data_IF_487544850510
#
_entry.id   IF_487544850510
#
_cell.length_a   1.000
_cell.length_b   1.000
_cell.length_c   1.000
_cell.angle_alpha   90.00
_cell.angle_beta   90.00
_cell.angle_gamma   90.00
#
_symmetry.space_group_name_H-M   'P 1'
#
loop_
_entity.id
_entity.type
_entity.pdbx_description
1 polymer ?
#
# COMPACT_ATOMS: atom_id res chain seq x y z
N UNK A 1 -13.31 1.74 -11.26
CA UNK A 1 -12.09 2.29 -9.72
C UNK A 1 -10.76 2.89 -10.60
N UNK A 2 -10.37 4.06 -10.41
CA UNK A 2 -8.82 4.45 -10.67
C UNK A 2 -7.67 4.02 -9.62
N UNK A 3 -7.12 2.86 -10.44
CA UNK A 3 -6.36 1.82 -10.07
C UNK A 3 -5.09 2.60 -9.50
N UNK A 4 -3.89 2.08 -9.07
CA UNK A 4 -2.48 2.33 -8.74
C UNK A 4 -1.93 1.41 -9.84
N UNK A 5 -1.09 1.94 -10.88
CA UNK A 5 -0.33 1.66 -11.90
C UNK A 5 0.95 0.63 -11.12
N UNK A 6 1.48 -0.04 -12.36
CA UNK A 6 3.40 -0.76 -11.74
C UNK A 6 4.31 1.24 -12.07
N UNK A 7 4.08 1.68 -12.60
CA UNK A 7 4.80 2.82 -12.50
C UNK A 7 4.55 3.64 -11.31
N UNK A 8 3.43 4.14 -10.93
CA UNK A 8 3.27 4.73 -9.58
C UNK A 8 3.57 3.64 -8.69
N UNK A 9 3.13 2.85 -8.08
CA UNK A 9 4.18 2.05 -7.60
C UNK A 9 5.90 1.90 -7.12
N UNK A 10 5.67 2.15 -8.44
CA UNK A 10 7.47 2.08 -8.18
C UNK A 10 7.93 3.61 -7.45
N UNK A 11 7.00 4.91 -8.00
CA UNK A 11 7.21 6.27 -7.34
C UNK A 11 6.99 6.17 -5.70
N UNK A 12 5.82 5.36 -5.24
CA UNK A 12 5.74 5.18 -4.28
C UNK A 12 6.54 4.57 -3.00
N UNK A 13 7.46 3.80 -3.84
CA UNK A 13 8.62 3.03 -3.47
C UNK A 13 9.93 3.86 -3.02
N UNK A 14 9.90 5.15 -4.33
CA UNK A 14 11.09 5.83 -4.49
C UNK A 14 10.88 6.81 -3.55
N UNK A 15 9.18 7.44 -3.23
CA UNK A 15 8.80 8.46 -1.73
C UNK A 15 9.05 7.64 -0.73
N UNK A 16 8.98 6.53 -0.40
CA UNK A 16 9.10 5.57 0.41
C UNK A 16 10.50 5.91 1.49
N UNK A 17 11.19 5.61 0.50
CA UNK A 17 12.84 5.81 0.46
C UNK A 17 13.13 7.16 1.13
N UNK A 18 12.67 7.86 0.06
CA UNK A 18 13.48 9.48 0.42
C UNK A 18 12.95 10.29 1.46
N UNK A 19 11.51 10.36 1.78
CA UNK A 19 10.77 10.51 2.68
C UNK A 19 10.87 9.69 3.76
N UNK A 20 11.02 8.15 3.86
CA UNK A 20 10.70 7.83 5.28
C UNK A 20 9.59 7.26 5.51
N UNK A 21 8.63 7.58 4.57
CA UNK A 21 6.86 7.50 4.84
C UNK A 21 6.81 6.03 4.82
N UNK A 22 6.19 5.45 5.57
CA UNK A 22 5.42 3.63 4.97
C UNK A 22 3.97 4.18 4.88
N UNK A 23 3.55 2.94 3.31
CA UNK A 23 2.00 3.02 3.03
C UNK A 23 1.58 2.04 2.99
N UNK A 24 0.31 1.59 3.83
CA UNK A 24 -0.13 0.63 3.97
C UNK A 24 -1.68 0.02 3.32
N UNK A 25 -1.62 -0.48 2.59
CA UNK A 25 -3.70 -0.88 2.10
C UNK A 25 -3.98 -1.77 2.71
N UNK A 26 -5.51 -1.47 3.95
CA UNK A 26 -6.11 -1.76 4.61
C UNK A 26 -7.24 -2.63 4.01
N UNK A 27 -7.08 -3.86 3.88
CA UNK A 27 -8.53 -4.69 3.01
C UNK A 27 -9.65 -4.79 3.74
N UNK A 28 -10.43 -4.43 2.84
CA UNK A 28 -11.77 -5.36 4.06
C UNK A 28 -11.76 -6.37 3.98
N UNK A 29 -11.84 -7.07 5.37
CA UNK A 29 -12.55 -8.42 5.63
C UNK A 29 -10.95 -9.94 5.45
N UNK A 30 -10.22 -8.63 5.21
CA UNK A 30 -8.89 -9.91 4.69
C UNK A 30 -8.11 -9.75 5.65
N UNK A 31 -7.19 -10.69 6.34
CA UNK A 31 -6.52 -10.15 7.97
C UNK A 31 -5.11 -10.16 7.40
N UNK A 32 -4.68 -9.38 6.05
CA UNK A 32 -3.32 -8.82 5.43
C UNK A 32 -3.41 -7.71 4.61
N UNK A 33 -2.01 -7.21 4.46
CA UNK A 33 -2.00 -5.75 4.00
C UNK A 33 -1.06 -6.05 2.86
N UNK A 34 -1.52 -5.05 1.91
CA UNK A 34 0.03 -4.55 0.91
C UNK A 34 0.64 -3.43 1.52
N UNK A 35 1.92 -3.80 1.69
CA UNK A 35 2.42 -2.76 2.47
C UNK A 35 3.95 -2.16 1.66
N UNK A 36 3.80 -0.81 1.69
CA UNK A 36 5.08 -0.32 0.63
C UNK A 36 5.98 0.59 1.64
N UNK A 37 6.78 -0.16 1.87
CA UNK A 37 7.84 0.75 2.82
C UNK A 37 9.15 0.14 2.27
N UNK A 38 9.89 1.24 1.28
CA UNK A 38 10.72 1.33 0.74
C UNK A 38 10.84 -0.22 -0.44
N UNK A 39 10.44 -1.18 -0.53
CA UNK A 39 9.59 -2.09 -1.17
C UNK A 39 8.16 -2.77 -1.24
N UNK A 40 7.61 -3.45 -1.73
CA UNK A 40 6.16 -3.62 -1.49
C UNK A 40 6.05 -5.45 -1.25
N UNK A 41 5.58 -5.31 0.02
CA UNK A 41 5.17 -6.66 0.52
C UNK A 41 4.16 -6.86 1.51
N UNK A 42 4.12 -8.18 1.89
CA UNK A 42 2.28 -8.78 2.52
C UNK A 42 2.96 -8.76 4.06
N UNK A 43 2.06 -7.94 4.51
CA UNK A 43 2.01 -8.56 6.14
C UNK A 43 0.91 -9.12 6.86
N UNK A 44 0.61 -9.23 8.06
CA UNK A 44 -0.28 -10.08 8.99
C UNK A 44 -0.93 -8.33 9.60
N UNK A 45 -1.80 -8.81 10.71
CA UNK A 45 -2.58 -7.94 11.75
C UNK A 45 -1.34 -7.60 12.19
N UNK A 46 -0.71 -8.37 13.07
CA UNK A 46 0.30 -7.88 14.07
C UNK A 46 1.70 -7.32 13.53
N UNK A 47 1.94 -7.12 11.90
CA UNK A 47 2.63 -6.05 11.37
C UNK A 47 3.61 -7.16 10.81
N UNK A 48 3.80 -8.48 10.90
CA UNK A 48 4.73 -9.46 10.16
C UNK A 48 4.52 -9.58 9.26
N UNK A 49 5.57 -9.50 8.57
CA UNK A 49 6.19 -9.35 7.18
C UNK A 49 5.53 -11.31 6.50
N UNK A 50 4.60 -11.39 5.85
CA UNK A 50 4.43 -12.94 4.97
C UNK A 50 4.76 -12.96 4.08
N UNK A 51 5.03 -14.54 3.50
CA UNK A 51 5.56 -14.64 2.25
C UNK A 51 4.24 -14.17 1.48
N UNK A 52 4.44 -13.07 0.40
CA UNK A 52 3.81 -12.44 -0.73
C UNK A 52 2.65 -14.22 -1.66
N UNK A 53 3.82 -14.97 -2.09
CA UNK A 53 3.13 -15.97 -2.75
C UNK A 53 2.16 -16.69 -1.98
N UNK A 54 1.87 -16.62 -0.56
CA UNK A 54 1.45 -17.42 -0.04
C UNK A 54 0.18 -16.51 0.04
N UNK A 55 0.01 -14.97 0.51
CA UNK A 55 -0.92 -14.42 0.42
C UNK A 55 -1.58 -14.21 -0.94
N UNK A 56 -1.21 -13.65 -1.58
CA UNK A 56 -1.63 -12.84 -2.89
C UNK A 56 -1.32 -13.96 -4.41
N UNK A 57 -0.75 -15.42 -4.08
CA UNK A 57 -0.09 -16.16 -4.83
C UNK A 57 0.81 -14.88 -5.84
N UNK A 58 0.32 -15.71 -7.48
CA UNK A 58 1.24 -14.81 -8.27
C UNK A 58 0.58 -13.36 -8.69
N UNK A 59 -0.33 -12.79 -7.96
CA UNK A 59 -0.86 -11.23 -8.49
C UNK A 59 0.57 -10.62 -8.08
N UNK A 60 0.39 -9.55 -9.25
CA UNK A 60 1.17 -8.27 -9.00
C UNK A 60 0.40 -7.06 -8.01
N UNK A 61 1.54 -6.32 -7.56
CA UNK A 61 0.20 -5.22 -6.40
C UNK A 61 -0.95 -4.54 -7.18
N UNK A 62 -0.91 -4.37 -8.29
CA UNK A 62 -2.12 -3.57 -8.88
C UNK A 62 -3.17 -5.11 -8.62
N UNK A 63 -2.71 -5.79 -9.41
CA UNK A 63 -3.63 -6.86 -9.65
C UNK A 63 -4.38 -7.08 -8.20
N UNK A 64 -3.45 -7.43 -7.16
CA UNK A 64 -4.15 -7.46 -5.21
C UNK A 64 -5.16 -5.97 -5.13
N UNK A 65 -4.44 -4.80 -5.63
CA UNK A 65 -5.12 -3.30 -5.52
C UNK A 65 -6.79 -3.58 -6.26
N UNK A 66 -7.00 -5.05 -6.99
CA UNK A 66 -8.10 -4.88 -8.00
C UNK A 66 -8.75 -6.07 -7.70
N UNK A 67 -7.92 -7.18 -6.95
CA UNK A 67 -8.96 -8.20 -6.49
C UNK A 67 -9.53 -8.27 -4.98
N UNK A 68 -8.92 -7.12 -3.92
CA UNK A 68 -9.23 -6.29 -2.29
C UNK A 68 -9.64 -5.40 -2.44
N UNK A 69 -11.12 -4.97 -1.96
CA UNK A 69 -11.44 -3.61 -1.54
C UNK A 69 -10.49 -3.24 -0.58
N UNK A 70 -10.02 -1.85 -1.10
CA UNK A 70 -9.26 -1.35 0.13
C UNK A 70 -10.45 -0.58 1.35
N UNK A 71 -10.36 -0.84 2.47
CA UNK A 71 -11.08 0.03 3.24
C UNK A 71 -10.26 1.59 3.74
N UNK A 72 -9.29 1.36 3.81
CA UNK A 72 -8.16 2.69 4.21
C UNK A 72 -6.78 2.63 3.68
N UNK A 73 -6.67 3.55 3.42
CA UNK A 73 -4.95 3.47 3.25
C UNK A 73 -3.97 4.67 4.65
N UNK A 74 -3.34 3.87 4.81
CA UNK A 74 -2.44 4.41 6.35
C UNK A 74 -1.31 4.96 5.77
N UNK A 75 -0.57 5.94 6.14
CA UNK A 75 0.18 6.89 5.99
C UNK A 75 0.88 6.60 7.13
N UNK A 76 2.22 6.37 7.38
CA UNK A 76 3.21 6.40 8.57
C UNK A 76 4.47 7.67 8.30
N UNK A 77 4.65 8.51 8.91
CA UNK A 77 5.55 9.49 8.61
C UNK A 77 6.52 10.12 10.13
N UNK A 78 7.60 9.62 10.69
CA UNK A 78 8.11 10.51 11.53
C UNK A 78 7.36 10.41 12.77
N UNK A 79 6.27 9.51 13.26
CA UNK A 79 5.45 8.48 14.41
C UNK A 79 3.74 9.57 14.22
N UNK A 80 4.02 9.98 13.54
CA UNK A 80 2.19 10.48 12.71
C UNK A 80 1.95 9.36 11.92
N UNK A 81 0.32 8.94 12.05
CA UNK A 81 -0.30 8.24 11.44
C UNK A 81 -1.60 9.35 10.63
N UNK A 82 -1.61 9.19 9.31
CA UNK A 82 -2.61 9.86 8.54
C UNK A 82 -3.13 8.40 7.50
N UNK A 83 -4.54 8.73 7.82
CA UNK A 83 -5.57 7.72 7.03
C UNK A 83 -6.20 8.22 6.13
N UNK A 84 -6.21 7.99 4.73
CA UNK A 84 -7.05 7.96 3.54
C UNK A 84 -7.73 7.49 3.28
N UNK A 85 -8.56 7.48 2.69
CA UNK A 85 -10.45 7.27 2.24
C UNK A 85 -9.89 6.59 0.71
N UNK A 86 -9.49 7.18 0.24
CA UNK A 86 -9.24 6.36 -1.43
C UNK A 86 -8.13 6.92 -2.20
N UNK A 87 -7.40 6.35 -3.40
CA UNK A 87 -6.52 6.17 -4.21
C UNK A 87 -6.01 7.99 -4.45
N UNK A 88 -7.32 8.09 -4.62
CA UNK A 88 -6.83 10.00 -5.18
C UNK A 88 -6.64 10.72 -3.73
N UNK A 89 -6.65 10.42 -3.36
CA UNK A 89 -5.83 11.04 -1.63
C UNK A 89 -4.31 10.64 -1.78
N UNK A 90 -4.49 9.41 -1.68
CA UNK A 90 -2.74 8.95 -2.03
C UNK A 90 -2.61 9.67 -2.71
N UNK A 91 -2.44 9.86 -3.92
CA UNK A 91 -2.03 10.70 -5.17
C UNK A 91 -1.65 12.06 -4.93
N UNK A 92 -2.91 12.42 -4.28
CA UNK A 92 -2.77 13.99 -4.39
C UNK A 92 -1.41 14.56 -3.05
N UNK A 93 -1.96 13.23 -2.28
CA UNK A 93 -0.61 13.18 -1.02
C UNK A 93 0.90 13.02 -1.49
N UNK A 94 0.88 12.49 -2.38
CA UNK A 94 2.72 12.42 -2.49
C UNK A 94 3.03 13.20 -3.83
N UNK A 95 1.99 13.48 -4.62
CA UNK A 95 1.95 14.69 -5.77
C UNK A 95 2.42 13.51 -6.74
N UNK A 96 1.44 12.91 -6.63
CA UNK A 96 1.02 12.07 -8.36
C UNK A 96 0.19 13.05 -9.00
N UNK A 97 0.04 14.14 -9.27
CA UNK A 97 -1.20 14.91 -10.10
C UNK A 97 -1.22 14.05 -11.87
#
# INVERSE_FOLDING_TARGET
MRQISMSEFRVLCEKSRTERIRIEFVFEKFPYRLVVDRVIFAEDLQGRKVPWTRIFGSKTPTDVLLSFKVREIRIRTRGLEKKLKSIEELRSYIGLN
#
